data_IF_115099278845
#
_entry.id   IF_115099278845
#
_cell.length_a   1.000
_cell.length_b   1.000
_cell.length_c   1.000
_cell.angle_alpha   90.00
_cell.angle_beta   90.00
_cell.angle_gamma   90.00
#
_symmetry.space_group_name_H-M   'P 1'
#
loop_
_entity.id
_entity.type
_entity.pdbx_description
1 polymer ?
#
# COMPACT_ATOMS: atom_id res chain seq x y z
N UNK A 1 -59.28 21.11 10.32
CA UNK A 1 -58.27 21.35 10.00
C UNK A 1 -57.09 20.26 9.13
N UNK A 2 -57.16 20.36 7.85
CA UNK A 2 -56.32 19.22 7.12
C UNK A 2 -54.68 20.09 6.75
N UNK A 3 -53.87 19.74 7.28
CA UNK A 3 -52.56 19.86 7.01
C UNK A 3 -52.03 18.57 6.59
N UNK A 4 -51.87 17.92 5.32
CA UNK A 4 -51.75 17.41 4.98
C UNK A 4 -50.20 17.94 3.85
N UNK A 5 -48.92 17.94 4.32
CA UNK A 5 -47.74 18.64 3.31
C UNK A 5 -46.95 17.16 2.94
N UNK A 6 -47.26 16.52 1.91
CA UNK A 6 -46.65 16.01 0.44
C UNK A 6 -45.13 16.23 0.94
N UNK A 7 -44.10 15.34 0.76
CA UNK A 7 -43.08 14.97 0.31
C UNK A 7 -41.67 15.28 0.31
N UNK A 8 -40.85 14.76 0.94
CA UNK A 8 -39.71 14.44 0.19
C UNK A 8 -39.46 12.53 0.13
N UNK A 9 -39.65 11.68 -0.44
CA UNK A 9 -38.31 10.74 -0.74
C UNK A 9 -37.88 11.19 -2.09
N UNK A 10 -36.77 11.40 -0.92
CA UNK A 10 -34.90 11.51 -2.01
C UNK A 10 -35.03 10.30 -2.31
N UNK A 11 -35.45 9.21 -3.25
CA UNK A 11 -34.99 7.98 -3.62
C UNK A 11 -34.18 8.35 -5.05
N UNK A 12 -33.10 8.22 -4.67
CA UNK A 12 -31.68 8.22 -5.25
C UNK A 12 -31.63 6.86 -6.15
N UNK A 13 -32.73 6.22 -6.36
CA UNK A 13 -32.53 4.72 -6.96
C UNK A 13 -33.30 5.19 -8.53
N UNK A 14 -32.67 6.17 -9.50
CA UNK A 14 -32.57 6.23 -10.52
C UNK A 14 -31.77 4.48 -11.51
N UNK A 15 -33.01 3.86 -11.51
CA UNK A 15 -33.04 2.83 -12.40
C UNK A 15 -32.58 2.82 -14.02
N UNK A 16 -31.47 3.74 -14.17
CA UNK A 16 -31.63 3.54 -15.87
C UNK A 16 -31.00 2.11 -16.23
N UNK A 17 -30.74 2.22 -17.16
CA UNK A 17 -30.85 0.92 -18.14
C UNK A 17 -29.10 0.50 -17.62
N UNK A 18 -28.90 -0.15 -16.88
CA UNK A 18 -27.65 -1.23 -16.72
C UNK A 18 -27.89 -1.78 -17.90
N UNK A 19 -27.14 -0.62 -18.70
CA UNK A 19 -26.05 -1.20 -19.64
C UNK A 19 -24.85 -2.09 -18.64
N UNK A 20 -24.58 -3.26 -19.28
CA UNK A 20 -23.72 -4.35 -18.52
C UNK A 20 -22.55 -3.62 -19.59
N UNK A 21 -21.66 -3.16 -19.21
CA UNK A 21 -20.41 -2.35 -19.70
C UNK A 21 -19.47 -3.42 -18.75
N UNK A 22 -20.02 -5.33 -19.41
CA UNK A 22 -19.13 -5.93 -18.52
C UNK A 22 -17.63 -5.58 -18.16
N UNK A 23 -17.82 -5.37 -16.71
CA UNK A 23 -16.60 -5.07 -15.85
C UNK A 23 -15.98 -6.28 -15.78
N UNK A 24 -15.27 -7.20 -16.70
CA UNK A 24 -14.70 -7.92 -16.33
C UNK A 24 -13.66 -7.38 -15.46
N UNK A 25 -13.89 -7.49 -14.11
CA UNK A 25 -12.73 -7.06 -13.14
C UNK A 25 -12.40 -8.47 -12.96
N UNK A 26 -11.08 -8.48 -14.11
CA UNK A 26 -10.05 -9.22 -13.35
C UNK A 26 -9.95 -9.31 -12.25
N UNK A 27 -9.99 -10.88 -12.08
CA UNK A 27 -9.72 -10.98 -10.35
C UNK A 27 -8.28 -10.33 -10.20
N UNK A 28 -8.03 -9.21 -9.61
CA UNK A 28 -6.68 -8.32 -9.11
C UNK A 28 -5.72 -9.15 -8.46
N UNK A 29 -4.66 -9.93 -9.04
CA UNK A 29 -3.72 -11.07 -8.65
C UNK A 29 -3.41 -9.96 -7.95
N UNK A 30 -3.43 -10.29 -6.15
CA UNK A 30 -2.57 -9.59 -5.24
C UNK A 30 -0.82 -10.29 -5.61
N UNK A 31 0.27 -9.31 -5.72
CA UNK A 31 1.99 -9.61 -6.05
C UNK A 31 1.73 -11.07 -4.91
N UNK A 32 2.49 -11.75 -4.68
CA UNK A 32 3.23 -12.33 -3.82
C UNK A 32 3.70 -11.77 -3.14
N UNK A 33 3.79 -11.81 -1.43
CA UNK A 33 4.33 -11.44 -0.60
C UNK A 33 5.82 -11.45 -0.60
N UNK A 34 6.45 -10.40 -0.20
CA UNK A 34 8.27 -10.75 -0.37
C UNK A 34 8.08 -11.82 0.72
N UNK A 35 9.06 -12.54 0.63
CA UNK A 35 10.01 -13.29 1.31
C UNK A 35 11.10 -12.72 2.09
N UNK A 36 10.88 -12.47 2.94
CA UNK A 36 12.73 -11.39 4.13
C UNK A 36 12.54 -12.91 4.67
N UNK A 37 14.08 -12.39 4.85
CA UNK A 37 14.98 -13.57 5.83
C UNK A 37 15.32 -12.88 6.79
N UNK A 38 16.00 -13.30 7.61
CA UNK A 38 16.11 -13.00 9.08
C UNK A 38 17.78 -12.16 8.86
N UNK A 39 18.19 -12.47 8.14
CA UNK A 39 19.59 -11.78 7.63
C UNK A 39 18.98 -9.86 7.00
N UNK A 40 17.98 -9.88 5.96
CA UNK A 40 17.07 -9.04 5.69
C UNK A 40 16.47 -8.22 6.30
N UNK A 41 16.15 -8.52 7.47
CA UNK A 41 15.58 -8.16 8.59
C UNK A 41 16.88 -7.49 9.88
N UNK A 42 18.03 -8.08 10.03
CA UNK A 42 18.83 -7.58 10.88
C UNK A 42 19.33 -6.45 10.22
N UNK A 43 19.49 -6.55 8.42
CA UNK A 43 19.86 -5.62 7.85
C UNK A 43 19.21 -4.14 7.82
N UNK A 44 18.01 -4.30 7.51
CA UNK A 44 17.31 -3.35 7.92
C UNK A 44 17.19 -2.70 8.97
N UNK A 45 17.43 -3.36 10.20
CA UNK A 45 16.88 -2.96 11.81
C UNK A 45 18.53 -2.35 12.10
N UNK A 46 19.32 -2.60 11.99
CA UNK A 46 20.97 -2.38 11.76
C UNK A 46 21.01 -0.58 11.05
N UNK A 47 21.14 -0.64 10.02
CA UNK A 47 20.60 0.70 8.96
C UNK A 47 19.95 2.03 9.58
N UNK A 48 18.80 1.32 10.25
CA UNK A 48 17.42 2.30 10.69
C UNK A 48 18.55 2.85 12.00
N UNK A 49 18.55 2.08 12.61
CA UNK A 49 19.36 2.28 13.86
C UNK A 49 20.52 3.22 14.02
N UNK A 50 21.28 2.99 13.12
CA UNK A 50 22.65 3.77 12.71
C UNK A 50 21.85 5.82 12.26
N UNK A 51 20.76 5.26 11.15
CA UNK A 51 20.28 6.58 10.96
C UNK A 51 19.34 7.23 11.82
N UNK A 52 18.82 6.61 13.30
CA UNK A 52 18.09 6.84 13.99
C UNK A 52 18.49 8.81 14.48
N UNK A 53 19.36 8.95 15.01
CA UNK A 53 20.28 10.00 14.87
C UNK A 53 20.08 11.22 14.41
N UNK A 54 20.12 10.79 12.92
CA UNK A 54 20.14 12.22 11.62
C UNK A 54 18.60 12.60 11.46
N UNK A 55 17.39 11.79 11.98
CA UNK A 55 16.78 12.19 12.09
C UNK A 55 15.66 12.76 13.05
N UNK A 56 16.58 13.32 14.25
CA UNK A 56 15.65 14.22 15.24
C UNK A 56 14.43 13.74 15.60
N UNK A 57 13.53 14.46 15.66
CA UNK A 57 11.65 14.03 15.78
C UNK A 57 10.70 13.31 14.75
N UNK A 58 11.49 13.55 13.34
CA UNK A 58 11.02 13.25 12.74
C UNK A 58 10.75 11.54 12.01
N UNK A 59 10.29 11.92 10.67
CA UNK A 59 10.32 10.26 10.31
C UNK A 59 11.49 10.02 9.24
N UNK A 60 11.29 8.80 9.13
CA UNK A 60 12.62 8.34 8.26
C UNK A 60 12.31 8.69 6.54
N UNK A 61 12.51 9.28 5.93
CA UNK A 61 12.71 10.00 4.49
C UNK A 61 12.78 9.09 3.66
N UNK A 62 11.67 9.19 2.56
CA UNK A 62 11.88 8.24 1.40
C UNK A 62 13.06 7.96 0.94
N UNK A 63 13.96 8.85 0.68
CA UNK A 63 15.48 8.78 0.71
C UNK A 63 16.20 7.26 1.57
N UNK A 64 15.98 7.62 3.36
CA UNK A 64 16.77 6.43 3.91
C UNK A 64 15.87 5.32 3.19
N UNK A 65 14.70 4.79 2.76
CA UNK A 65 14.19 3.42 2.77
C UNK A 65 14.43 3.44 1.57
N UNK A 66 14.71 4.40 0.21
CA UNK A 66 15.96 3.63 -0.89
C UNK A 66 16.97 3.19 -0.69
N UNK A 67 17.90 3.73 0.69
CA UNK A 67 19.10 3.18 0.28
C UNK A 67 18.93 2.03 0.99
N UNK A 68 17.96 1.79 1.93
CA UNK A 68 17.70 0.48 2.95
C UNK A 68 17.13 -0.46 1.78
N UNK A 69 16.51 -0.29 0.75
CA UNK A 69 15.78 -1.24 -0.30
C UNK A 69 17.66 -1.61 -1.24
N UNK A 70 18.43 -0.74 -1.38
CA UNK A 70 19.34 -1.10 -2.15
C UNK A 70 20.75 -1.41 -1.33
N UNK A 71 20.57 -1.39 0.04
CA UNK A 71 21.49 -2.31 0.53
C UNK A 71 20.89 -3.44 1.03
N UNK A 72 20.04 -3.94 1.22
CA UNK A 72 19.14 -5.39 1.23
C UNK A 72 19.61 -6.12 -0.26
N UNK A 73 19.08 -5.41 -1.09
CA UNK A 73 19.13 -5.85 -3.06
C UNK A 73 20.62 -6.58 -2.71
N UNK A 74 21.53 -5.41 -2.61
CA UNK A 74 23.18 -5.81 -3.16
C UNK A 74 23.42 -7.01 -2.32
N UNK A 75 23.17 -7.41 -0.91
CA UNK A 75 23.21 -8.45 -0.03
C UNK A 75 22.91 -9.83 -0.69
N UNK A 76 21.50 -9.68 -1.81
CA UNK A 76 20.97 -10.85 -2.17
C UNK A 76 21.83 -10.73 -3.23
N UNK A 77 22.35 -9.90 -4.22
CA UNK A 77 23.11 -10.26 -5.59
C UNK A 77 24.43 -11.30 -5.05
N UNK A 78 25.09 -10.69 -3.74
CA UNK A 78 26.01 -11.55 -3.46
C UNK A 78 26.07 -13.10 -3.30
N UNK A 79 24.85 -13.39 -2.48
CA UNK A 79 24.36 -14.73 -1.85
C UNK A 79 24.20 -15.83 -2.86
N UNK A 80 23.92 -14.41 -4.58
CA UNK A 80 23.11 -15.50 -5.73
C UNK A 80 24.57 -15.93 -6.65
N UNK A 81 26.06 -15.74 -6.43
CA UNK A 81 27.39 -15.93 -7.30
C UNK A 81 27.66 -17.39 -6.11
N UNK A 82 27.41 -18.33 -6.46
CA UNK A 82 27.96 -19.57 -6.09
C UNK A 82 27.75 -20.93 -7.07
#
# INVERSE_FOLDING_TARGET
MSDRSTSSGHSLHSKGPVVDLGISSKPKSRKKAANWSAEDTTTLLEFLLEELPKIGNGNFKRSTWTIAASLISTKHKITKGG
#
